data_IF_237112538080
#
_entry.id   IF_237112538080
#
_cell.length_a   1.000
_cell.length_b   1.000
_cell.length_c   1.000
_cell.angle_alpha   90.00
_cell.angle_beta   90.00
_cell.angle_gamma   90.00
#
_symmetry.space_group_name_H-M   'P 1'
#
loop_
_entity.id
_entity.type
_entity.pdbx_description
1 polymer ?
#
# COMPACT_ATOMS: atom_id res chain seq x y z
N UNK A 1 12.20 -3.61 -13.93
CA UNK A 1 13.56 -4.09 -12.97
C UNK A 1 13.19 -5.27 -12.90
N UNK A 2 14.64 -5.83 -13.25
CA UNK A 2 15.26 -7.31 -12.95
C UNK A 2 14.91 -7.63 -11.71
N UNK A 3 15.08 -9.21 -11.69
CA UNK A 3 15.27 -10.01 -10.81
C UNK A 3 16.84 -9.40 -9.28
N UNK A 4 17.55 -9.60 -10.68
CA UNK A 4 19.11 -8.91 -10.10
C UNK A 4 18.98 -7.48 -9.59
N UNK A 5 18.50 -6.70 -10.14
CA UNK A 5 17.98 -5.56 -9.46
C UNK A 5 17.56 -5.65 -8.03
N UNK A 6 16.68 -6.55 -8.38
CA UNK A 6 15.38 -6.59 -6.76
C UNK A 6 16.14 -7.05 -5.68
N UNK A 7 16.80 -8.58 -6.17
CA UNK A 7 17.84 -8.94 -4.87
C UNK A 7 18.90 -8.26 -4.67
N UNK A 8 19.27 -7.37 -5.16
CA UNK A 8 20.59 -6.46 -4.98
C UNK A 8 19.87 -5.26 -4.26
N UNK A 9 19.03 -4.70 -4.67
CA UNK A 9 18.09 -3.83 -3.62
C UNK A 9 17.94 -4.46 -2.38
N UNK A 10 17.13 -5.63 -2.20
CA UNK A 10 16.38 -6.70 -1.00
C UNK A 10 18.32 -6.40 -0.02
N UNK A 11 19.01 -6.61 -0.36
CA UNK A 11 20.25 -7.12 0.25
C UNK A 11 20.96 -5.54 0.94
N UNK A 12 20.21 -4.38 0.07
CA UNK A 12 21.16 -3.17 0.32
C UNK A 12 20.09 -2.57 1.91
N UNK A 13 18.65 -2.10 1.28
CA UNK A 13 17.89 -1.42 1.95
C UNK A 13 16.65 -2.60 2.44
N UNK A 14 16.62 -3.55 2.35
CA UNK A 14 15.04 -4.33 2.46
C UNK A 14 13.94 -4.83 1.45
N UNK A 15 13.34 -5.55 1.45
CA UNK A 15 12.05 -5.84 0.89
C UNK A 15 10.99 -6.20 2.16
N UNK A 16 9.91 -5.13 2.32
CA UNK A 16 8.51 -5.96 3.18
C UNK A 16 7.72 -6.67 2.13
N UNK A 17 7.02 -7.81 2.89
CA UNK A 17 6.00 -8.31 1.96
C UNK A 17 4.51 -7.33 2.46
N UNK A 18 3.91 -7.01 1.28
CA UNK A 18 2.60 -6.03 1.54
C UNK A 18 1.61 -6.31 0.66
N UNK A 19 1.53 -7.74 0.88
CA UNK A 19 0.09 -8.11 0.03
C UNK A 19 -0.83 -8.56 0.04
N UNK A 20 -1.16 -8.05 1.62
CA UNK A 20 -2.36 -8.14 2.34
C UNK A 20 -3.01 -6.67 2.22
N UNK A 21 -1.95 -5.72 2.10
CA UNK A 21 -2.18 -4.10 2.27
C UNK A 21 -2.09 -3.68 3.62
N UNK A 22 -2.72 -2.36 3.61
CA UNK A 22 -3.11 -1.50 4.88
C UNK A 22 -2.96 0.02 4.62
N UNK A 23 -2.55 1.04 5.84
CA UNK A 23 -2.24 2.19 5.12
C UNK A 23 -0.88 2.19 5.58
N UNK A 24 0.01 2.99 4.41
CA UNK A 24 1.14 3.06 4.18
C UNK A 24 1.45 4.35 4.77
N UNK A 25 2.45 4.10 5.91
CA UNK A 25 3.68 4.97 6.81
C UNK A 25 4.66 5.28 5.81
N UNK A 26 5.16 6.51 5.20
CA UNK A 26 6.54 6.19 4.73
C UNK A 26 6.87 7.98 3.71
N UNK A 27 7.46 7.84 3.12
CA UNK A 27 7.80 9.25 1.85
C UNK A 27 6.92 9.52 1.54
N UNK A 28 6.49 11.09 1.63
CA UNK A 28 5.20 11.67 0.28
C UNK A 28 6.39 11.62 -0.84
N UNK A 29 5.63 11.93 -2.22
CA UNK A 29 6.30 12.43 -3.32
C UNK A 29 7.00 13.75 -2.77
N UNK A 30 8.56 13.85 -3.40
CA UNK A 30 9.46 14.66 -3.39
C UNK A 30 10.50 14.26 -4.83
N UNK A 31 10.19 16.08 -5.40
CA UNK A 31 10.61 15.85 -6.77
C UNK A 31 12.45 15.75 -6.92
N UNK A 32 12.80 15.45 -7.65
CA UNK A 32 14.55 14.98 -7.95
C UNK A 32 14.84 13.93 -6.45
N UNK A 33 13.99 13.34 -5.72
CA UNK A 33 14.77 12.34 -4.46
C UNK A 33 14.38 10.81 -4.60
N UNK A 34 15.33 10.44 -4.57
CA UNK A 34 15.51 8.79 -4.85
C UNK A 34 14.40 8.79 -3.55
N UNK A 35 14.35 9.25 -2.82
CA UNK A 35 13.74 8.56 -1.33
C UNK A 35 11.69 9.37 -1.94
N UNK A 36 11.53 9.79 -2.74
CA UNK A 36 10.37 10.38 -3.06
C UNK A 36 9.57 9.21 -2.95
N UNK A 37 8.28 9.10 -2.41
CA UNK A 37 7.38 8.41 -2.08
C UNK A 37 7.67 6.40 -1.58
N UNK A 38 7.00 5.57 -1.83
CA UNK A 38 7.42 4.47 -0.83
C UNK A 38 7.08 3.80 -2.24
N UNK A 39 8.32 2.89 -2.55
CA UNK A 39 8.65 2.15 -3.24
C UNK A 39 7.90 0.74 -3.67
N UNK A 40 7.00 0.76 -4.72
CA UNK A 40 5.89 -0.74 -4.89
C UNK A 40 6.74 -1.54 -5.72
N UNK A 41 7.15 -2.81 -5.61
CA UNK A 41 7.44 -3.97 -6.61
C UNK A 41 6.56 -5.27 -6.70
N UNK A 42 6.07 -5.71 -7.81
CA UNK A 42 5.52 -6.59 -8.29
C UNK A 42 5.56 -7.12 -9.08
N UNK A 43 6.29 -8.76 -9.04
CA UNK A 43 6.41 -9.51 -10.01
C UNK A 43 5.38 -9.32 -11.33
N UNK A 44 5.98 -9.34 -12.77
CA UNK A 44 5.79 -9.45 -13.47
C UNK A 44 5.69 -10.89 -14.56
N UNK A 45 7.05 -11.99 -14.28
CA UNK A 45 7.62 -12.72 -14.34
C UNK A 45 8.13 -13.55 -13.57
N UNK A 46 9.00 -14.32 -13.54
CA UNK A 46 10.13 -15.07 -13.06
C UNK A 46 11.47 -14.05 -12.63
N UNK A 47 11.38 -13.18 -13.87
CA UNK A 47 13.33 -12.88 -13.89
C UNK A 47 12.49 -10.92 -13.72
N UNK A 48 11.61 -10.35 -13.86
CA UNK A 48 11.18 -9.05 -14.12
C UNK A 48 9.71 -7.94 -13.10
N UNK A 49 9.90 -7.33 -12.67
CA UNK A 49 9.15 -6.69 -12.06
C UNK A 49 8.69 -5.41 -12.05
N UNK A 50 7.18 -4.92 -12.34
CA UNK A 50 7.30 -3.69 -12.26
C UNK A 50 7.29 -3.20 -10.82
N UNK A 51 7.90 -1.57 -11.20
CA UNK A 51 8.23 -0.76 -10.16
C UNK A 51 7.21 0.61 -10.07
N UNK A 52 6.17 0.76 -8.76
CA UNK A 52 5.37 1.60 -9.06
C UNK A 52 5.53 2.67 -7.92
N UNK A 53 5.04 3.90 -7.75
CA UNK A 53 5.04 4.64 -6.22
C UNK A 53 3.94 4.65 -5.88
N UNK A 54 4.04 5.20 -4.48
CA UNK A 54 2.93 5.38 -3.79
C UNK A 54 3.31 6.44 -2.64
N UNK A 55 1.95 7.48 -2.01
CA UNK A 55 2.86 8.54 -1.00
C UNK A 55 2.69 7.62 0.36
N UNK A 56 3.24 7.97 1.09
CA UNK A 56 2.61 8.15 3.07
C UNK A 56 1.70 8.44 3.08
N UNK A 57 0.89 7.84 3.60
CA UNK A 57 -0.72 8.18 3.57
C UNK A 57 -1.62 7.59 2.86
N UNK A 58 -1.22 7.22 1.74
CA UNK A 58 -2.24 6.47 1.04
C UNK A 58 -2.59 4.78 1.57
N UNK A 59 -3.51 4.13 1.14
CA UNK A 59 -4.05 2.85 1.69
C UNK A 59 -4.08 2.09 0.29
N UNK A 60 -3.17 1.15 0.60
CA UNK A 60 -2.92 -0.19 -0.54
C UNK A 60 -3.90 -1.09 -0.02
N UNK A 61 -5.26 -1.43 -1.09
CA UNK A 61 -6.16 -2.35 -0.69
C UNK A 61 -5.45 -3.72 -1.08
N UNK A 62 -5.89 -4.54 -0.33
CA UNK A 62 -5.51 -5.85 -0.38
C UNK A 62 -6.78 -5.99 -2.01
N UNK A 63 -5.23 -7.35 -3.05
CA UNK A 63 -6.31 -7.53 -3.85
C UNK A 63 -7.94 -8.30 -3.62
N UNK A 64 -7.79 -9.39 -2.39
CA UNK A 64 -9.17 -10.03 -2.82
C UNK A 64 -10.18 -8.78 -2.24
N UNK A 65 -9.87 -7.32 -1.57
CA UNK A 65 -11.17 -6.69 -0.90
C UNK A 65 -10.99 -5.92 -1.98
N UNK A 66 -10.67 -5.20 -2.85
CA UNK A 66 -10.50 -5.00 -4.28
C UNK A 66 -11.66 -5.60 -5.09
N UNK A 67 -11.28 -6.82 -5.65
CA UNK A 67 -12.07 -7.26 -6.10
C UNK A 67 -13.43 -7.18 -5.67
N UNK A 68 -13.56 -7.83 -4.69
CA UNK A 68 -14.65 -7.55 -3.67
C UNK A 68 -15.78 -6.54 -3.62
N UNK A 69 -15.14 -5.78 -3.90
CA UNK A 69 -15.57 -4.02 -3.21
C UNK A 69 -15.21 -3.12 -4.14
N UNK A 70 -14.83 -3.40 -5.37
CA UNK A 70 -14.40 -2.76 -6.39
C UNK A 70 -15.25 -1.40 -6.17
N UNK A 71 -16.66 -1.72 -6.56
CA UNK A 71 -17.51 -0.32 -6.85
C UNK A 71 -17.27 0.56 -5.82
N UNK A 72 -17.52 0.31 -4.30
CA UNK A 72 -17.58 0.92 -3.51
C UNK A 72 -16.23 1.86 -3.28
N UNK A 73 -15.00 1.05 -3.77
CA UNK A 73 -13.60 1.79 -3.30
C UNK A 73 -13.19 2.78 -4.33
N UNK A 74 -13.86 2.91 -5.76
CA UNK A 74 -14.11 3.58 -6.88
C UNK A 74 -14.63 4.97 -6.38
N UNK A 75 -16.02 4.86 -5.55
CA UNK A 75 -16.88 5.72 -5.28
C UNK A 75 -16.13 6.59 -3.79
N UNK A 76 -15.53 5.63 -2.75
CA UNK A 76 -14.33 6.45 -2.00
C UNK A 76 -12.83 7.05 -2.25
N UNK A 77 -12.63 6.72 -3.25
CA UNK A 77 -11.30 7.21 -4.85
C UNK A 77 -11.81 8.39 -5.45
N UNK A 78 -12.99 8.72 -5.49
CA UNK A 78 -13.50 10.21 -5.89
C UNK A 78 -13.49 11.24 -5.17
N UNK A 79 -13.56 10.80 -3.68
CA UNK A 79 -13.53 12.02 -2.87
C UNK A 79 -12.51 12.88 -3.30
N UNK A 80 -12.74 14.13 -3.26
CA UNK A 80 -12.51 15.10 -3.66
C UNK A 80 -11.59 16.49 -2.16
N UNK A 81 -12.10 15.88 -1.66
CA UNK A 81 -12.14 16.88 0.11
C UNK A 81 -10.41 17.29 0.43
N UNK A 82 -10.20 17.29 1.46
CA UNK A 82 -8.97 17.84 2.13
C UNK A 82 -7.99 16.51 2.86
N UNK A 83 -6.93 16.47 3.01
CA UNK A 83 -6.24 15.84 3.80
C UNK A 83 -6.04 16.20 4.78
N UNK A 84 -6.81 15.41 5.72
CA UNK A 84 -6.43 15.71 7.41
C UNK A 84 -5.34 14.50 7.54
N UNK A 85 -4.54 14.79 8.72
CA UNK A 85 -3.43 14.41 9.08
C UNK A 85 -3.89 12.73 9.89
N UNK A 86 -3.82 11.38 9.70
CA UNK A 86 -3.80 10.67 10.72
C UNK A 86 -3.14 10.73 11.99
N UNK A 87 -4.37 10.98 13.42
CA UNK A 87 -3.34 11.06 14.52
C UNK A 87 -2.79 9.60 14.60
N UNK A 88 -2.00 9.47 15.52
CA UNK A 88 -1.59 7.85 15.79
C UNK A 88 -1.75 7.40 16.33
N UNK A 89 -2.88 7.49 17.15
CA UNK A 89 -4.26 7.18 18.15
C UNK A 89 -5.00 6.53 17.02
N UNK A 90 -5.56 6.79 15.88
CA UNK A 90 -6.19 6.29 14.73
C UNK A 90 -5.33 4.94 14.06
N UNK A 91 -4.27 5.16 13.58
CA UNK A 91 -3.16 4.43 13.35
C UNK A 91 -3.33 2.95 14.00
N UNK A 92 -3.22 3.60 15.83
CA UNK A 92 -3.21 2.33 16.56
C UNK A 92 -4.20 1.34 16.86
N UNK A 93 -4.88 1.79 16.11
CA UNK A 93 -6.64 0.93 16.09
C UNK A 93 -6.86 0.14 14.81
N UNK A 94 -5.70 0.19 13.95
CA UNK A 94 -6.27 0.03 12.44
C UNK A 94 -5.83 -1.60 12.22
N UNK A 95 -6.06 -2.60 12.25
CA UNK A 95 -5.62 -3.57 11.61
C UNK A 95 -4.59 -4.31 10.81
N UNK A 96 -4.19 -3.09 9.71
CA UNK A 96 -3.18 -3.69 8.57
C UNK A 96 -2.34 -2.11 8.66
N UNK A 97 -1.24 -2.03 9.01
CA UNK A 97 -0.64 -0.73 8.98
C UNK A 97 0.48 -1.37 7.90
N UNK A 98 1.16 -0.91 7.37
CA UNK A 98 2.15 -0.88 6.69
C UNK A 98 3.41 0.28 6.85
N UNK A 99 4.55 -0.23 7.83
CA UNK A 99 5.51 1.01 8.11
C UNK A 99 7.14 0.18 7.88
N UNK A 100 7.26 0.90 6.83
CA UNK A 100 8.91 0.86 5.73
C UNK A 100 9.85 1.13 7.36
N UNK A 101 10.91 0.16 7.23
CA UNK A 101 11.80 0.36 8.37
C UNK A 101 12.43 1.21 7.75
N UNK A 102 13.08 1.21 6.56
CA UNK A 102 13.77 2.83 6.08
C UNK A 102 12.66 3.20 4.80
N UNK A 103 13.62 4.41 4.32
CA UNK A 103 12.98 5.42 3.89
C UNK A 103 12.94 5.01 2.36
N UNK A 104 13.67 3.42 2.09
CA UNK A 104 14.01 2.65 0.79
C UNK A 104 13.83 1.63 0.75
N UNK A 105 13.49 1.09 1.86
CA UNK A 105 12.71 -0.17 1.56
C UNK A 105 11.71 -0.36 1.13
N UNK A 106 11.68 -1.34 -0.39
CA UNK A 106 10.15 -1.42 -0.77
C UNK A 106 9.15 -2.42 -0.34
N UNK A 107 8.00 -2.25 -0.72
CA UNK A 107 6.91 -3.26 -0.82
C UNK A 107 6.38 -3.82 -1.47
N UNK A 108 6.79 -5.50 -1.46
CA UNK A 108 6.51 -6.40 -2.40
C UNK A 108 5.05 -6.45 -2.24
N UNK A 109 4.21 -6.90 -3.64
CA UNK A 109 3.07 -7.15 -3.42
C UNK A 109 3.32 -8.97 -4.29
N UNK A 110 2.00 -9.50 -3.90
CA UNK A 110 1.80 -11.16 -4.47
C UNK A 110 0.38 -10.59 -5.43
N UNK A 111 0.31 -11.62 -6.50
CA UNK A 111 -1.13 -11.05 -7.07
C UNK A 111 -1.00 -10.30 -7.48
N UNK A 112 -1.99 -9.61 -8.21
CA UNK A 112 -2.62 -8.76 -9.11
C UNK A 112 -4.11 -7.67 -8.53
N UNK A 113 -4.35 -7.11 -8.84
CA UNK A 113 -5.31 -6.08 -8.33
C UNK A 113 -5.44 -5.43 -7.37
N UNK A 114 -4.32 -5.16 -6.80
CA UNK A 114 -4.40 -4.09 -5.83
C UNK A 114 -4.70 -2.81 -6.29
N UNK A 115 -5.22 -2.23 -5.55
CA UNK A 115 -5.97 -0.32 -5.50
C UNK A 115 -5.20 0.33 -4.21
N UNK A 116 -4.63 1.77 -4.77
CA UNK A 116 -4.37 2.37 -4.02
C UNK A 116 -6.03 3.78 -3.96
N UNK A 117 -5.60 3.79 -2.62
CA UNK A 117 -6.47 5.05 -2.02
C UNK A 117 -5.44 5.85 -2.01
N UNK A 118 -6.07 7.14 -2.48
CA UNK A 118 -5.62 8.92 -2.41
C UNK A 118 -6.16 9.09 -0.69
N UNK A 119 -4.48 9.80 -0.61
CA UNK A 119 -4.56 10.75 0.94
C UNK A 119 -5.62 10.47 1.17
N UNK A 120 -6.50 11.88 0.69
CA UNK A 120 -7.70 12.81 1.08
C UNK A 120 -8.61 11.66 1.16
N UNK A 121 -8.86 10.73 0.35
CA UNK A 121 -9.98 9.65 0.98
C UNK A 121 -9.33 8.76 2.12
N UNK A 122 -8.47 8.44 1.73
CA UNK A 122 -7.57 7.45 3.25
C UNK A 122 -7.97 8.25 4.55
N UNK A 123 -7.71 9.63 4.67
CA UNK A 123 -8.26 10.26 5.85
C UNK A 123 -9.55 10.27 6.29
N UNK A 124 -9.91 10.35 5.32
CA UNK A 124 -11.57 10.68 5.45
C UNK A 124 -12.62 9.03 5.57
N UNK A 125 -11.65 8.21 5.10
CA UNK A 125 -12.48 6.65 4.88
C UNK A 125 -11.78 5.94 5.87
N UNK A 126 -10.59 6.17 6.34
CA UNK A 126 -9.27 5.11 6.94
C UNK A 126 -10.05 3.81 7.76
N UNK A 127 -11.43 4.21 8.48
CA UNK A 127 -11.85 2.80 9.10
C UNK A 127 -12.26 1.98 8.19
N UNK A 128 -13.61 2.55 7.77
CA UNK A 128 -14.17 1.85 6.12
C UNK A 128 -13.04 1.18 5.62
N UNK A 129 -12.51 1.71 5.31
CA UNK A 129 -11.03 0.92 3.81
C UNK A 129 -10.64 -0.23 5.42
N UNK A 130 -9.97 0.16 6.32
CA UNK A 130 -9.66 -0.22 7.01
C UNK A 130 -10.16 -2.55 7.88
N UNK A 131 -11.46 -2.00 8.22
CA UNK A 131 -12.38 -2.80 7.98
C UNK A 131 -13.07 -3.70 6.85
N UNK A 132 -12.75 -2.98 5.49
CA UNK A 132 -12.99 -3.74 4.66
C UNK A 132 -12.16 -4.75 4.33
N UNK A 133 -10.72 -3.97 4.19
CA UNK A 133 -9.92 -4.63 3.77
C UNK A 133 -9.56 -6.15 4.60
N UNK A 134 -9.48 -5.65 6.68
CA UNK A 134 -9.43 -6.79 7.37
C UNK A 134 -10.62 -7.95 7.37
N UNK A 135 -11.87 -7.86 6.70
CA UNK A 135 -12.72 -8.60 6.50
C UNK A 135 -12.28 -9.53 5.52
N UNK A 136 -11.78 -9.34 4.27
CA UNK A 136 -11.29 -9.82 3.07
C UNK A 136 -10.03 -10.57 3.33
N UNK A 137 -9.02 -10.11 4.37
CA UNK A 137 -8.23 -10.97 4.71
C UNK A 137 -8.16 -11.99 5.59
N UNK A 138 -9.22 -11.50 6.75
CA UNK A 138 -9.76 -12.91 7.69
C UNK A 138 -10.05 -13.84 6.75
N UNK A 139 -11.23 -13.75 6.00
CA UNK A 139 -11.45 -14.60 4.84
C UNK A 139 -10.84 -15.79 3.91
N UNK A 140 -9.64 -14.73 3.69
CA UNK A 140 -8.51 -15.57 2.90
C UNK A 140 -7.23 -16.18 3.82
N UNK A 141 -7.83 -16.16 4.71
CA UNK A 141 -6.59 -16.60 5.82
C UNK A 141 -7.63 -18.13 6.61
N UNK A 142 -8.62 -18.09 6.59
CA UNK A 142 -9.82 -19.44 7.37
C UNK A 142 -10.38 -20.63 6.38
N UNK A 143 -9.89 -20.54 4.84
CA UNK A 143 -10.18 -20.98 3.91
C UNK A 143 -8.98 -21.74 3.62
#
# INVERSE_FOLDING_TARGET
MSKFQIDSWKQIYGIKDAQYGGLVLGNRHIEGSIESGVKIVNPIDSDRYSLFEMEGGEYLMYAGATKKYRKRLDEINRYAGKYDEISEERISKLYSVIKPTTAMEMLMLSGSNHYIIRRSATSKFLEELDKINRECIIESLTK
#
